data_IF_422803901747
#
_entry.id   IF_422803901747
#
_cell.length_a   1.000
_cell.length_b   1.000
_cell.length_c   1.000
_cell.angle_alpha   90.00
_cell.angle_beta   90.00
_cell.angle_gamma   90.00
#
_symmetry.space_group_name_H-M   'P 1'
#
loop_
_entity.id
_entity.type
_entity.pdbx_description
1 polymer ?
#
# COMPACT_ATOMS: atom_id res chain seq x y z
N UNK A 1 12.20 22.54 15.13
CA UNK A 1 11.89 23.15 13.07
C UNK A 1 10.40 22.30 13.27
N UNK A 2 9.09 23.21 12.99
CA UNK A 2 7.96 22.97 13.10
C UNK A 2 7.84 22.32 11.49
N UNK A 3 7.57 21.17 11.15
CA UNK A 3 7.73 20.23 10.22
C UNK A 3 5.87 20.38 9.63
N UNK A 4 6.24 21.56 8.69
CA UNK A 4 4.70 21.79 8.04
C UNK A 4 4.27 20.25 7.47
N UNK A 5 3.51 19.61 7.69
CA UNK A 5 3.56 18.40 7.58
C UNK A 5 2.36 18.01 6.37
N UNK A 6 2.39 17.52 5.05
CA UNK A 6 1.50 17.13 4.42
C UNK A 6 0.89 15.88 4.48
N UNK A 7 1.36 14.97 4.61
CA UNK A 7 0.58 13.45 5.27
C UNK A 7 1.56 13.02 5.92
N UNK A 8 0.92 12.14 6.94
CA UNK A 8 2.08 10.97 7.46
C UNK A 8 1.10 9.33 7.06
N UNK A 9 2.02 8.51 7.05
CA UNK A 9 1.64 7.14 6.52
C UNK A 9 2.28 6.05 7.63
N UNK A 10 1.28 5.05 8.33
CA UNK A 10 1.91 4.57 8.84
C UNK A 10 2.37 3.27 7.60
N UNK A 11 4.11 2.44 8.01
CA UNK A 11 4.76 1.96 7.05
C UNK A 11 4.93 0.95 7.76
N UNK A 12 4.20 -0.29 6.32
CA UNK A 12 4.83 -2.06 7.07
C UNK A 12 5.70 -2.34 5.89
N UNK A 13 6.89 -3.05 6.07
CA UNK A 13 7.73 -3.53 5.30
C UNK A 13 8.17 -4.98 5.83
N UNK A 14 8.19 -5.57 4.97
CA UNK A 14 8.16 -7.57 5.27
C UNK A 14 10.16 -7.53 4.44
N UNK A 15 10.69 -8.43 4.88
CA UNK A 15 11.84 -8.90 4.53
C UNK A 15 11.57 -10.09 3.42
N UNK A 16 12.51 -9.47 2.37
CA UNK A 16 12.59 -10.44 1.40
C UNK A 16 13.89 -11.59 1.68
N UNK A 17 13.48 -13.39 1.14
CA UNK A 17 14.49 -14.50 1.47
C UNK A 17 15.97 -13.64 1.03
N UNK A 18 16.44 -13.01 0.25
CA UNK A 18 17.67 -12.28 0.09
C UNK A 18 18.25 -11.01 1.52
N UNK A 19 17.51 -10.60 1.58
CA UNK A 19 17.66 -9.84 2.52
C UNK A 19 16.93 -8.73 2.65
N UNK A 20 16.46 -8.24 1.62
CA UNK A 20 15.94 -7.20 1.20
C UNK A 20 14.40 -6.60 1.99
N UNK A 21 14.57 -5.40 2.30
CA UNK A 21 13.13 -4.58 2.55
C UNK A 21 12.20 -4.45 1.49
N UNK A 22 11.05 -4.81 1.53
CA UNK A 22 10.15 -4.77 0.24
C UNK A 22 8.83 -4.32 1.05
N UNK A 23 8.26 -2.80 0.81
CA UNK A 23 7.60 -2.26 1.44
C UNK A 23 5.88 -2.49 0.99
N UNK A 24 5.31 -3.81 2.03
CA UNK A 24 4.22 -3.95 1.74
C UNK A 24 2.86 -2.51 1.75
N UNK A 25 3.16 -1.20 2.27
CA UNK A 25 2.70 -0.35 1.71
C UNK A 25 2.93 0.35 2.57
N UNK A 26 1.79 1.55 2.58
CA UNK A 26 1.41 3.41 3.33
C UNK A 26 -0.05 2.80 3.62
N UNK A 27 -0.14 3.17 4.61
CA UNK A 27 -1.67 3.58 5.19
C UNK A 27 -1.97 4.84 6.31
N UNK A 28 -2.59 5.81 5.68
CA UNK A 28 -2.58 6.78 6.25
C UNK A 28 -3.96 7.50 7.35
N UNK A 29 -4.70 6.38 7.83
CA UNK A 29 -6.24 6.25 8.18
C UNK A 29 -5.96 6.34 9.22
N UNK A 30 -6.60 7.94 9.74
CA UNK A 30 -6.56 8.31 11.40
C UNK A 30 -5.19 8.74 11.98
N UNK A 31 -4.33 8.50 11.08
CA UNK A 31 -2.75 9.12 11.47
C UNK A 31 -2.20 10.60 11.31
N UNK A 32 -2.35 10.95 12.49
CA UNK A 32 -2.04 12.63 12.29
C UNK A 32 -0.91 13.18 13.52
N UNK A 33 -0.21 14.55 13.35
CA UNK A 33 0.45 14.96 14.41
C UNK A 33 -0.41 15.63 15.75
N UNK A 34 -0.19 16.02 16.85
CA UNK A 34 -0.78 16.88 17.60
C UNK A 34 0.02 17.67 17.53
N UNK A 35 -0.27 18.87 18.80
CA UNK A 35 0.17 20.43 18.60
C UNK A 35 1.55 20.22 18.83
N UNK A 36 2.14 19.24 19.57
CA UNK A 36 3.66 18.42 20.28
C UNK A 36 4.15 18.32 19.05
N UNK A 37 4.14 18.24 17.88
CA UNK A 37 4.44 17.37 16.53
C UNK A 37 4.46 15.91 16.93
N UNK A 38 3.95 15.71 17.33
CA UNK A 38 4.36 13.78 17.89
C UNK A 38 3.45 13.07 17.33
N UNK A 39 3.58 11.79 16.43
CA UNK A 39 2.46 11.31 15.90
C UNK A 39 1.40 10.56 16.67
N UNK A 40 0.09 10.86 16.68
CA UNK A 40 -1.14 10.14 16.94
C UNK A 40 -1.83 9.47 15.97
N UNK A 41 -2.76 8.35 16.43
CA UNK A 41 -3.26 7.47 15.41
C UNK A 41 -4.74 6.91 16.38
N UNK A 42 -5.80 7.59 15.14
CA UNK A 42 -6.65 6.82 16.00
C UNK A 42 -7.30 5.46 15.59
N UNK A 43 -6.49 5.09 14.85
CA UNK A 43 -7.16 3.81 14.30
C UNK A 43 -6.34 2.47 15.22
N UNK A 44 -5.31 2.87 15.73
CA UNK A 44 -4.62 1.54 16.28
C UNK A 44 -3.48 2.38 17.29
N UNK A 45 -3.42 1.46 18.79
CA UNK A 45 -1.78 2.67 19.11
C UNK A 45 -0.70 2.46 18.66
N UNK A 46 0.23 3.35 19.17
CA UNK A 46 1.43 3.84 18.31
C UNK A 46 2.55 2.83 18.21
N UNK A 47 2.75 2.08 17.09
CA UNK A 47 3.97 1.39 17.62
C UNK A 47 3.34 -0.43 17.51
N UNK A 48 1.91 -0.34 17.89
CA UNK A 48 1.55 -1.86 17.25
C UNK A 48 0.73 -1.94 16.46
N UNK A 49 1.48 -2.93 15.69
CA UNK A 49 0.48 -3.64 14.65
C UNK A 49 0.00 -4.78 14.79
N UNK A 50 -1.34 -4.92 14.40
CA UNK A 50 -2.45 -6.20 14.84
C UNK A 50 -1.86 -7.35 14.07
N UNK A 51 -0.73 -7.37 13.18
CA UNK A 51 -0.44 -8.47 11.98
C UNK A 51 -1.12 -8.68 10.62
N UNK A 52 -1.98 -7.86 10.75
CA UNK A 52 -3.30 -8.02 9.82
C UNK A 52 -2.59 -6.74 8.15
N UNK A 53 -3.10 -7.17 7.03
CA UNK A 53 -2.98 -6.53 5.82
C UNK A 53 -4.04 -6.76 4.84
N UNK A 54 -3.86 -5.52 3.75
CA UNK A 54 -4.94 -5.87 2.05
C UNK A 54 -4.47 -7.65 1.54
N UNK A 55 -5.71 -8.05 1.55
CA UNK A 55 -5.84 -9.06 0.68
C UNK A 55 -6.55 -8.98 -0.37
N UNK A 56 -5.90 -8.88 -1.90
CA UNK A 56 -6.63 -9.18 -2.99
C UNK A 56 -7.00 -10.62 -3.74
N UNK A 57 -8.13 -11.41 -3.95
CA UNK A 57 -8.37 -12.61 -4.77
C UNK A 57 -7.46 -13.99 -3.73
N UNK A 58 -7.19 -13.57 -2.52
CA UNK A 58 -6.38 -14.59 -1.60
C UNK A 58 -5.04 -14.67 -1.61
N UNK A 59 -4.53 -13.26 -1.88
CA UNK A 59 -3.26 -12.84 -1.63
C UNK A 59 -2.76 -11.57 -0.96
N UNK A 60 -1.90 -11.84 0.06
CA UNK A 60 -1.33 -10.03 0.08
C UNK A 60 -0.77 -9.29 -0.84
N UNK A 61 -1.02 -8.30 -0.82
CA UNK A 61 -0.50 -7.09 -1.45
C UNK A 61 -0.26 -5.98 -0.96
N UNK A 62 1.18 -5.43 -1.88
CA UNK A 62 1.46 -4.08 -1.07
C UNK A 62 0.16 -3.14 -1.55
N UNK A 63 0.23 -2.13 -0.88
CA UNK A 63 -0.87 -1.35 -1.06
C UNK A 63 -0.41 0.09 -0.23
N UNK A 64 -0.82 1.11 -1.43
CA UNK A 64 -0.45 2.28 -1.00
C UNK A 64 -1.64 3.26 -0.99
N UNK A 65 -2.38 3.79 0.19
CA UNK A 65 -2.92 4.92 0.32
C UNK A 65 -2.98 6.38 -0.52
N UNK A 66 -3.83 6.26 -1.29
CA UNK A 66 -3.25 7.47 -2.04
C UNK A 66 -4.46 8.77 -2.11
N UNK A 67 -5.42 8.23 -1.10
CA UNK A 67 -6.62 9.79 -0.69
C UNK A 67 -7.62 8.76 0.05
N UNK A 68 -7.47 9.95 0.91
CA UNK A 68 -8.75 9.58 2.17
C UNK A 68 -9.61 10.45 2.74
N UNK A 69 -11.00 10.60 2.29
CA UNK A 69 -11.76 11.53 2.59
C UNK A 69 -12.76 11.18 4.16
N UNK A 70 -13.79 11.64 4.53
CA UNK A 70 -14.60 11.27 5.44
C UNK A 70 -15.65 10.42 5.21
N UNK A 71 -15.73 9.84 3.64
CA UNK A 71 -16.48 8.81 3.11
C UNK A 71 -16.20 7.52 2.60
N UNK A 72 -14.67 8.10 2.34
CA UNK A 72 -13.96 6.80 1.33
C UNK A 72 -12.70 6.42 1.57
N UNK A 73 -12.09 5.72 1.19
CA UNK A 73 -10.20 5.19 1.28
C UNK A 73 -9.86 4.66 0.17
N UNK A 74 -8.47 5.28 -0.39
CA UNK A 74 -8.54 4.77 -1.70
C UNK A 74 -6.98 4.61 -1.76
N UNK A 75 -6.76 3.14 -2.03
CA UNK A 75 -5.50 2.51 -1.81
C UNK A 75 -5.06 2.41 -3.61
N UNK A 76 -3.97 2.32 -3.99
CA UNK A 76 -3.56 1.83 -5.38
C UNK A 76 -2.56 0.37 -4.73
N UNK A 77 -2.56 -0.10 -5.82
CA UNK A 77 -1.57 -1.62 -5.39
C UNK A 77 -0.92 -1.75 -6.93
N UNK A 78 0.40 -1.99 -6.91
CA UNK A 78 0.95 -1.99 -7.63
C UNK A 78 0.98 -3.49 -8.88
N UNK A 79 0.85 -3.64 -9.53
CA UNK A 79 0.71 -4.68 -10.48
C UNK A 79 1.46 -5.23 -11.96
N UNK A 80 1.84 -5.70 -12.48
CA UNK A 80 1.96 -6.50 -14.04
C UNK A 80 0.70 -6.60 -14.31
N UNK A 81 -0.33 -6.17 -15.23
CA UNK A 81 -1.65 -6.28 -15.44
C UNK A 81 -1.10 -6.81 -16.80
N UNK A 82 -1.33 -7.97 -17.51
CA UNK A 82 -1.28 -8.41 -18.80
C UNK A 82 0.01 -8.36 -19.48
N UNK A 83 0.68 -8.23 -18.44
CA UNK A 83 2.29 -7.84 -18.36
C UNK A 83 2.83 -6.48 -18.47
N UNK A 84 1.76 -5.46 -18.55
CA UNK A 84 2.04 -4.21 -18.71
C UNK A 84 1.79 -3.36 -16.93
N UNK A 85 3.15 -2.60 -17.00
CA UNK A 85 2.90 -1.50 -15.66
C UNK A 85 1.56 -1.09 -15.28
N UNK A 86 0.79 -1.73 -14.13
CA UNK A 86 -0.40 -0.96 -14.11
C UNK A 86 -0.30 -0.45 -12.14
N UNK A 87 -1.25 -0.08 -12.17
CA UNK A 87 -1.75 -0.19 -10.51
C UNK A 87 -3.33 -0.49 -10.49
N UNK A 88 -3.65 -1.70 -9.56
CA UNK A 88 -5.09 -1.78 -9.32
C UNK A 88 -5.77 -0.83 -8.20
N UNK A 89 -6.80 -0.08 -8.66
CA UNK A 89 -7.64 1.02 -7.61
C UNK A 89 -8.40 0.41 -6.51
N UNK A 90 -8.50 0.15 -5.39
CA UNK A 90 -8.81 0.10 -4.67
C UNK A 90 -9.73 1.26 -3.90
N UNK A 91 -11.03 0.69 -3.85
CA UNK A 91 -11.83 1.78 -2.72
C UNK A 91 -12.51 1.02 -1.45
N UNK A 92 -12.23 1.84 -0.06
CA UNK A 92 -13.63 1.61 0.30
C UNK A 92 -14.07 2.28 0.54
N UNK A 93 -15.44 2.52 1.09
CA UNK A 93 -16.92 3.51 0.97
C UNK A 93 -17.91 2.73 2.21
N UNK A 94 -19.26 3.61 2.22
CA UNK A 94 -20.19 3.10 2.63
C UNK A 94 -20.94 1.82 2.20
N UNK A 95 -21.04 1.55 0.99
CA UNK A 95 -20.88 0.47 0.17
C UNK A 95 -20.50 -0.76 -0.33
N UNK A 96 -19.33 -0.47 0.16
CA UNK A 96 -18.10 -1.23 0.07
C UNK A 96 -17.17 -1.30 1.02
N UNK A 97 -17.80 -1.34 2.65
CA UNK A 97 -16.82 -1.75 3.85
C UNK A 97 -15.69 -2.30 3.88
N UNK A 98 -16.02 -3.46 3.47
CA UNK A 98 -14.91 -4.64 2.74
C UNK A 98 -14.15 -4.33 1.97
N UNK A 99 -13.79 -2.71 0.81
CA UNK A 99 -13.56 -2.83 -0.06
C UNK A 99 -13.25 -3.20 -1.48
N UNK A 100 -13.54 -2.71 -2.46
CA UNK A 100 -13.57 -2.97 -3.71
C UNK A 100 -12.34 -2.73 -4.89
N UNK A 101 -12.50 -3.65 -5.71
CA UNK A 101 -11.26 -3.31 -6.79
C UNK A 101 -11.81 -3.08 -8.04
N UNK A 102 -11.77 -1.31 -8.19
CA UNK A 102 -12.51 -0.17 -8.94
C UNK A 102 -12.21 -0.88 -10.46
N UNK A 103 -11.32 -1.40 -10.22
CA UNK A 103 -10.30 -1.38 -11.65
C UNK A 103 -8.76 -1.20 -11.97
N UNK A 104 -8.29 -1.26 -13.20
CA UNK A 104 -6.68 -1.13 -13.28
C UNK A 104 -6.42 0.13 -13.68
N UNK A 105 -5.17 0.84 -13.61
CA UNK A 105 -4.77 2.02 -14.05
C UNK A 105 -3.35 1.27 -14.86
N UNK A 106 -3.11 1.70 -16.08
CA UNK A 106 -1.95 1.58 -16.76
C UNK A 106 -1.18 2.99 -16.66
N UNK A 107 0.49 2.46 -16.28
CA UNK A 107 1.12 3.47 -16.50
C UNK A 107 1.75 3.68 -18.05
N UNK A 108 1.52 4.77 -18.17
CA UNK A 108 2.20 5.11 -19.42
C UNK A 108 3.75 5.22 -19.72
N UNK A 109 4.58 5.60 -18.63
CA UNK A 109 5.87 5.18 -17.82
C UNK A 109 6.16 4.69 -16.76
N UNK A 110 6.95 4.65 -15.99
CA UNK A 110 7.19 4.23 -14.62
C UNK A 110 6.85 5.32 -13.58
N UNK A 111 6.33 7.14 -14.29
CA UNK A 111 6.52 7.81 -13.28
C UNK A 111 4.58 8.27 -13.50
N UNK A 112 4.11 8.03 -14.72
CA UNK A 112 3.10 8.51 -15.49
C UNK A 112 1.39 7.83 -15.61
N UNK A 113 0.63 7.57 -14.33
CA UNK A 113 -0.43 6.64 -14.38
C UNK A 113 -1.32 7.20 -15.89
N UNK A 114 -1.53 6.36 -16.31
CA UNK A 114 -3.14 6.89 -17.49
C UNK A 114 -4.33 7.70 -16.73
N UNK A 115 -4.74 8.33 -17.58
CA UNK A 115 -6.43 8.98 -17.01
C UNK A 115 -7.06 7.80 -16.74
N UNK A 116 -6.95 7.04 -17.79
CA UNK A 116 -8.17 5.88 -17.97
C UNK A 116 -8.11 4.52 -16.49
N UNK A 117 -9.25 4.19 -16.26
CA UNK A 117 -9.24 2.87 -15.69
C UNK A 117 -10.01 1.92 -16.39
N UNK A 118 -9.22 1.27 -16.55
CA UNK A 118 -9.56 -0.46 -17.10
C UNK A 118 -10.62 -1.46 -16.00
N UNK A 119 -12.09 -1.63 -16.76
CA UNK A 119 -12.65 -3.14 -16.34
C UNK A 119 -11.66 -4.41 -16.10
N UNK A 120 -11.45 -4.93 -15.37
CA UNK A 120 -11.05 -6.56 -15.63
C UNK A 120 -11.38 -7.32 -15.82
N UNK A 121 -11.40 -8.41 -16.69
CA UNK A 121 -12.07 -9.25 -17.99
C UNK A 121 -11.28 -10.54 -17.34
N UNK A 122 -12.89 -11.60 -17.63
CA UNK A 122 -12.40 -12.94 -17.21
C UNK A 122 -11.21 -12.93 -18.01
N UNK A 123 -10.15 -13.91 -17.55
CA UNK A 123 -8.39 -14.39 -18.04
C UNK A 123 -7.83 -13.19 -18.01
N UNK A 124 -7.96 -12.30 -17.34
CA UNK A 124 -6.65 -11.24 -17.15
C UNK A 124 -5.83 -11.70 -15.90
N UNK A 125 -4.71 -11.47 -16.45
CA UNK A 125 -3.36 -11.99 -15.07
C UNK A 125 -3.23 -10.55 -14.85
N UNK A 126 -3.04 -11.06 -12.99
CA UNK A 126 -2.48 -10.11 -12.15
C UNK A 126 -1.32 -10.35 -11.28
N UNK A 127 0.01 -10.20 -11.89
CA UNK A 127 1.03 -10.60 -10.93
C UNK A 127 1.46 -9.26 -9.80
N UNK A 128 1.28 -9.14 -8.38
CA UNK A 128 1.68 -7.89 -7.72
C UNK A 128 3.00 -8.02 -7.75
N UNK A 129 3.12 -6.50 -7.52
CA UNK A 129 4.40 -6.36 -7.66
C UNK A 129 4.50 -5.97 -6.06
N UNK A 130 5.77 -5.74 -5.55
CA UNK A 130 5.99 -5.05 -3.94
C UNK A 130 7.15 -3.67 -4.32
N UNK A 131 7.43 -3.28 -3.86
CA UNK A 131 8.47 -2.04 -4.19
C UNK A 131 9.49 -2.44 -3.01
N UNK A 132 10.87 -2.55 -3.47
CA UNK A 132 11.93 -2.47 -2.71
C UNK A 132 11.96 -1.42 -2.07
N UNK A 133 12.18 -1.54 -0.72
CA UNK A 133 11.81 -0.24 0.18
C UNK A 133 13.60 0.05 0.37
N UNK A 134 13.58 1.55 0.27
CA UNK A 134 15.16 1.85 0.30
C UNK A 134 14.86 3.34 1.07
N UNK A 135 15.88 3.72 2.27
CA UNK A 135 15.22 4.81 3.31
C UNK A 135 15.48 6.38 2.10
N UNK A 136 16.28 6.71 1.53
CA UNK A 136 16.51 7.35 0.74
C UNK A 136 15.79 7.70 -0.53
N UNK A 137 14.89 8.57 -1.06
CA UNK A 137 14.40 8.71 -1.95
C UNK A 137 15.32 9.22 -3.42
N UNK A 138 16.21 8.92 -3.15
CA UNK A 138 17.30 9.39 -4.72
C UNK A 138 17.21 7.95 -5.47
N UNK A 139 16.75 6.88 -5.68
CA UNK A 139 17.01 5.45 -6.49
C UNK A 139 15.94 5.51 -7.05
N UNK A 140 16.27 4.40 -8.19
CA UNK A 140 15.26 4.35 -9.01
C UNK A 140 14.26 3.02 -8.32
N UNK A 141 13.12 3.86 -8.32
CA UNK A 141 12.47 2.51 -7.93
C UNK A 141 12.24 0.95 -8.95
N UNK A 142 12.23 -0.07 -7.54
CA UNK A 142 12.21 -1.01 -8.06
C UNK A 142 11.16 -1.81 -7.87
N UNK A 143 10.80 -2.75 -8.28
CA UNK A 143 9.68 -3.77 -8.24
C UNK A 143 9.99 -4.23 -8.04
N UNK A 144 9.60 -5.57 -7.38
CA UNK A 144 9.72 -6.99 -7.34
C UNK A 144 8.28 -7.72 -7.62
N UNK A 145 8.31 -8.99 -8.51
CA UNK A 145 6.70 -9.54 -8.39
C UNK A 145 6.99 -10.64 -7.44
N UNK A 146 5.71 -10.56 -6.65
CA UNK A 146 5.56 -11.30 -5.38
C UNK A 146 4.62 -12.43 -5.65
N UNK A 147 3.42 -12.15 -6.32
CA UNK A 147 2.75 -13.53 -6.37
C UNK A 147 1.65 -13.04 -7.37
N UNK A 148 0.65 -13.92 -8.49
CA UNK A 148 0.01 -13.49 -9.28
C UNK A 148 -1.29 -14.37 -9.17
N UNK A 149 -2.70 -13.70 -9.97
CA UNK A 149 -3.75 -14.46 -10.38
C UNK A 149 -4.65 -14.23 -11.28
N UNK A 150 -5.37 -15.38 -12.03
CA UNK A 150 -5.87 -15.17 -12.77
C UNK A 150 -7.18 -14.60 -12.71
N UNK A 151 -7.71 -14.05 -13.18
CA UNK A 151 -9.13 -13.42 -12.65
C UNK A 151 -10.27 -14.29 -13.56
N UNK A 152 -10.78 -15.15 -12.84
CA UNK A 152 -11.58 -15.96 -13.38
C UNK A 152 -13.31 -15.47 -13.37
N UNK A 153 -13.51 -14.29 -12.36
CA UNK A 153 -15.01 -13.97 -11.60
C UNK A 153 -14.32 -13.02 -11.10
N UNK A 154 -15.17 -11.66 -11.05
CA UNK A 154 -15.72 -10.23 -10.46
C UNK A 154 -14.87 -10.99 -8.69
N UNK A 155 -15.84 -11.49 -7.94
CA UNK A 155 -15.32 -12.10 -6.79
C UNK A 155 -13.80 -12.59 -5.98
N UNK A 156 -13.22 -13.21 -7.41
CA UNK A 156 -12.15 -13.95 -6.95
C UNK A 156 -11.11 -12.38 -7.23
N UNK A 157 -11.73 -11.09 -7.21
CA UNK A 157 -10.65 -9.81 -6.85
C UNK A 157 -11.41 -9.45 -5.54
N UNK A 158 -12.05 -10.09 -4.66
CA UNK A 158 -12.53 -9.67 -3.34
C UNK A 158 -11.74 -9.15 -2.39
N UNK A 159 -11.78 -8.49 -1.88
CA UNK A 159 -10.70 -7.39 -1.05
C UNK A 159 -11.25 -7.92 0.06
N UNK A 160 -10.00 -8.06 1.07
CA UNK A 160 -10.14 -8.77 2.55
C UNK A 160 -9.26 -8.48 3.77
N UNK A 161 -9.50 -7.56 4.85
CA UNK A 161 -8.38 -7.34 5.65
C UNK A 161 -8.43 -8.70 6.39
N UNK A 162 -6.58 -9.27 6.25
CA UNK A 162 -6.45 -10.48 7.19
C UNK A 162 -5.02 -10.47 7.57
N UNK A 163 -4.67 -11.77 8.46
CA UNK A 163 -3.31 -11.60 8.92
C UNK A 163 -2.28 -12.05 7.57
N UNK A 164 -1.16 -11.29 8.16
CA UNK A 164 -0.15 -11.62 6.80
C UNK A 164 0.40 -13.09 7.37
N UNK A 165 1.31 -13.29 5.88
CA UNK A 165 1.77 -14.89 6.00
C UNK A 165 3.11 -14.55 7.54
N UNK A 166 3.72 -15.63 7.82
CA UNK A 166 4.68 -15.86 8.73
C UNK A 166 5.91 -14.94 8.10
N UNK A 167 6.71 -14.56 8.96
CA UNK A 167 7.78 -13.63 8.41
C UNK A 167 8.31 -12.43 9.31
N UNK A 168 9.67 -11.77 9.13
CA UNK A 168 9.68 -10.89 9.60
C UNK A 168 9.36 -9.34 9.28
N UNK A 169 8.59 -8.36 10.17
CA UNK A 169 7.89 -7.61 9.62
C UNK A 169 8.71 -6.11 10.29
N UNK A 170 8.49 -5.31 9.46
CA UNK A 170 9.11 -3.87 10.25
C UNK A 170 7.46 -2.97 9.94
N UNK A 171 7.01 -2.09 10.97
CA UNK A 171 6.13 -1.39 11.09
C UNK A 171 6.70 0.23 11.76
N UNK A 172 6.06 1.05 11.07
CA UNK A 172 6.84 2.45 11.40
C UNK A 172 6.18 3.83 10.93
N UNK A 173 6.80 4.59 10.60
CA UNK A 173 5.82 5.84 9.83
C UNK A 173 6.67 6.71 9.07
N UNK A 174 6.05 7.21 8.14
CA UNK A 174 6.46 8.18 6.81
C UNK A 174 5.57 9.63 7.15
N UNK A 175 6.52 10.46 7.63
CA UNK A 175 6.42 11.54 7.22
C UNK A 175 6.57 12.33 5.88
N UNK A 176 5.57 12.92 4.95
CA UNK A 176 5.63 13.63 4.16
C UNK A 176 5.31 14.71 4.18
N UNK A 177 6.65 15.84 4.02
CA UNK A 177 7.08 17.06 4.47
C UNK A 177 6.34 18.11 3.17
N UNK A 178 6.33 19.35 2.92
CA UNK A 178 5.40 19.76 1.91
C UNK A 178 5.96 19.96 0.56
N UNK A 179 7.53 19.88 0.88
CA UNK A 179 8.10 19.58 -0.90
C UNK A 179 7.91 17.93 -1.38
N UNK A 180 6.99 17.25 -0.34
CA UNK A 180 7.55 16.01 -0.57
C UNK A 180 8.20 14.99 -0.33
N UNK A 181 9.30 15.10 0.06
CA UNK A 181 10.49 14.55 0.79
C UNK A 181 9.80 13.86 1.63
N UNK A 182 9.89 12.23 2.03
CA UNK A 182 9.70 11.34 2.53
C UNK A 182 10.58 11.34 4.24
N UNK A 183 10.30 11.39 5.21
CA UNK A 183 10.85 11.05 6.62
C UNK A 183 10.50 10.32 7.63
N UNK A 184 11.16 9.08 7.54
CA UNK A 184 10.94 7.85 8.01
C UNK A 184 11.64 7.74 9.86
N UNK A 185 10.56 7.10 10.79
CA UNK A 185 10.57 7.21 11.88
C UNK A 185 11.57 5.82 12.05
N UNK A 186 12.21 5.33 13.23
CA UNK A 186 12.33 3.95 13.59
C UNK A 186 11.39 3.13 13.19
N UNK A 187 11.40 2.17 12.83
CA UNK A 187 10.76 0.90 12.70
C UNK A 187 11.48 -0.07 14.15
N UNK A 188 10.13 -0.48 14.08
CA UNK A 188 9.69 -1.73 15.16
C UNK A 188 9.78 -3.11 14.70
N UNK A 189 10.21 -4.11 15.01
CA UNK A 189 10.53 -5.52 14.23
C UNK A 189 9.23 -6.51 15.01
N UNK A 190 8.68 -7.06 14.24
CA UNK A 190 7.81 -8.02 14.34
C UNK A 190 7.91 -9.22 13.62
N UNK A 191 7.56 -10.74 14.45
CA UNK A 191 7.55 -12.05 14.14
C UNK A 191 6.49 -12.47 14.05
N UNK A 192 5.61 -12.72 13.36
CA UNK A 192 4.70 -13.49 12.75
C UNK A 192 4.14 -14.74 12.25
#
# INVERSE_FOLDING_TARGET
>A
MILHTRKIYAVLLSQAPDGRWLSYGMDGDGVTLNSLGQIESQSAPLGQWNGKWIRIGGKNVAAYMTFADSRSLHYTVPVLFNGERSDLILRYDEKNPGGVVVGVRRHLNDQTPDKGITTIKKNDHIVYLCQEFQPDDDASVRYQPVDSIVAKKTKDLRVNLTSVPSGTYRYGYCVVDLYGRKHYTRFTEFKQ
#
